data_IF_471777382566
#
_entry.id   IF_471777382566
#
_cell.length_a   1.000
_cell.length_b   1.000
_cell.length_c   1.000
_cell.angle_alpha   90.00
_cell.angle_beta   90.00
_cell.angle_gamma   90.00
#
_symmetry.space_group_name_H-M   'P 1'
#
loop_
_entity.id
_entity.type
_entity.pdbx_description
1 polymer ?
#
# COMPACT_ATOMS: atom_id res chain seq x y z
N UNK A 1 -24.75 -37.45 -38.39
CA UNK A 1 -25.58 -37.19 -37.65
C UNK A 1 -24.44 -37.24 -36.57
N UNK A 2 -24.28 -35.87 -35.80
CA UNK A 2 -23.58 -35.51 -35.18
C UNK A 2 -23.36 -36.09 -33.97
N UNK A 3 -22.01 -36.54 -33.28
CA UNK A 3 -21.76 -36.89 -31.92
C UNK A 3 -20.74 -35.58 -31.54
N UNK A 4 -21.48 -34.27 -31.09
CA UNK A 4 -20.02 -33.24 -30.31
C UNK A 4 -19.66 -33.93 -29.20
N UNK A 5 -18.99 -34.31 -29.32
CA UNK A 5 -17.77 -34.41 -27.67
C UNK A 5 -17.79 -33.66 -27.17
N UNK A 6 -18.20 -33.00 -25.99
CA UNK A 6 -18.33 -31.72 -25.16
C UNK A 6 -17.15 -32.36 -24.15
N UNK A 7 -16.24 -31.58 -24.34
CA UNK A 7 -14.79 -31.91 -23.44
C UNK A 7 -15.21 -30.93 -22.40
N UNK A 8 -16.08 -31.02 -21.53
CA UNK A 8 -16.35 -30.88 -20.28
C UNK A 8 -15.13 -30.68 -19.21
N UNK A 9 -14.45 -29.53 -19.69
CA UNK A 9 -12.76 -29.73 -18.47
C UNK A 9 -13.35 -29.72 -17.03
N UNK A 10 -13.73 -31.13 -16.41
CA UNK A 10 -13.83 -31.10 -15.22
C UNK A 10 -12.95 -30.24 -14.35
N UNK A 11 -13.29 -29.46 -13.37
CA UNK A 11 -11.99 -28.89 -12.76
C UNK A 11 -12.47 -29.52 -11.16
N UNK A 12 -11.18 -30.40 -11.46
CA UNK A 12 -10.94 -31.28 -9.86
C UNK A 12 -10.23 -30.19 -8.96
N UNK A 13 -10.65 -29.80 -7.38
CA UNK A 13 -9.67 -29.30 -6.96
C UNK A 13 -8.79 -30.00 -6.10
N UNK A 14 -8.63 -30.93 -5.96
CA UNK A 14 -7.26 -31.81 -5.88
C UNK A 14 -6.63 -31.90 -6.88
N UNK A 15 -6.24 -31.93 -8.09
CA UNK A 15 -5.60 -31.39 -9.28
C UNK A 15 -4.81 -30.23 -9.16
N UNK A 16 -5.57 -29.14 -8.97
CA UNK A 16 -5.53 -27.63 -8.96
C UNK A 16 -4.38 -27.68 -7.56
N UNK A 17 -4.44 -28.18 -6.49
CA UNK A 17 -3.66 -28.47 -5.26
C UNK A 17 -2.52 -29.08 -5.16
N UNK A 18 -2.32 -29.85 -6.01
CA UNK A 18 -1.20 -30.73 -6.58
C UNK A 18 -0.37 -29.81 -7.34
N UNK A 19 -0.96 -29.23 -8.60
CA UNK A 19 -0.09 -28.24 -9.44
C UNK A 19 0.36 -27.20 -8.37
N UNK A 20 -0.82 -26.95 -7.43
CA UNK A 20 -0.13 -25.50 -6.91
C UNK A 20 0.83 -26.35 -5.95
N UNK A 21 1.10 -27.40 -5.55
CA UNK A 21 2.27 -27.90 -4.52
C UNK A 21 3.14 -28.10 -5.52
N UNK A 22 3.39 -28.62 -6.55
CA UNK A 22 4.64 -28.93 -7.81
C UNK A 22 4.99 -27.45 -7.51
N UNK A 23 4.40 -26.75 -8.37
CA UNK A 23 5.08 -25.54 -8.79
C UNK A 23 5.25 -24.52 -7.29
N UNK A 24 4.85 -24.33 -6.32
CA UNK A 24 5.28 -24.05 -5.06
C UNK A 24 6.77 -24.41 -4.65
N UNK A 25 6.95 -25.45 -5.08
CA UNK A 25 8.33 -26.80 -4.76
C UNK A 25 9.28 -26.31 -5.29
N UNK A 26 8.74 -26.41 -6.69
CA UNK A 26 9.86 -25.74 -8.01
C UNK A 26 10.11 -24.43 -7.79
N UNK A 27 9.39 -23.14 -7.02
CA UNK A 27 9.76 -22.29 -6.96
C UNK A 27 10.54 -22.42 -6.06
N UNK A 28 10.41 -23.15 -4.99
CA UNK A 28 11.18 -22.86 -3.33
C UNK A 28 12.62 -23.51 -3.81
N UNK A 29 12.57 -24.60 -4.54
CA UNK A 29 14.15 -25.37 -5.59
C UNK A 29 15.06 -24.25 -6.47
N UNK A 30 14.00 -23.11 -6.79
CA UNK A 30 14.90 -22.35 -8.10
C UNK A 30 15.40 -21.72 -7.07
N UNK A 31 15.48 -20.88 -6.02
CA UNK A 31 16.08 -19.74 -5.35
C UNK A 31 16.65 -19.82 -4.20
N UNK A 32 18.04 -19.12 -3.88
CA UNK A 32 18.51 -19.28 -2.70
C UNK A 32 17.78 -19.20 -1.40
N UNK A 33 17.95 -19.70 -0.09
CA UNK A 33 17.25 -19.46 1.05
C UNK A 33 17.30 -18.06 1.31
N UNK A 34 18.64 -17.49 1.33
CA UNK A 34 18.49 -15.67 1.46
C UNK A 34 17.39 -15.33 0.74
N UNK A 35 17.18 -15.40 -0.54
CA UNK A 35 15.59 -14.76 -1.42
C UNK A 35 14.42 -15.00 -0.33
N UNK A 36 14.09 -16.35 0.04
CA UNK A 36 13.13 -16.68 1.08
C UNK A 36 12.79 -16.13 2.12
N UNK A 37 13.78 -16.07 2.94
CA UNK A 37 14.47 -15.28 4.20
C UNK A 37 13.65 -13.50 4.01
N UNK A 38 14.49 -13.28 2.75
CA UNK A 38 14.22 -11.83 2.42
C UNK A 38 13.14 -11.49 2.36
N UNK A 39 12.27 -12.15 1.57
CA UNK A 39 10.88 -12.31 1.21
C UNK A 39 9.74 -12.52 2.62
N UNK A 40 9.94 -12.90 2.94
CA UNK A 40 9.53 -13.20 4.65
C UNK A 40 9.34 -11.84 5.28
N UNK A 41 10.33 -12.01 5.18
CA UNK A 41 10.98 -10.39 6.45
C UNK A 41 10.20 -9.65 5.51
N UNK A 42 10.39 -8.95 4.27
CA UNK A 42 9.59 -8.10 3.55
C UNK A 42 8.33 -7.96 3.70
N UNK A 43 7.74 -9.28 3.62
CA UNK A 43 6.12 -9.36 3.91
C UNK A 43 5.38 -9.22 5.51
N UNK A 44 6.31 -9.87 6.45
CA UNK A 44 6.08 -9.29 7.83
C UNK A 44 6.25 -7.65 7.64
N UNK A 45 7.20 -7.29 7.58
CA UNK A 45 7.53 -5.99 7.79
C UNK A 45 6.34 -4.95 7.03
N UNK A 46 6.22 -5.66 5.97
CA UNK A 46 4.97 -4.68 5.17
C UNK A 46 3.59 -4.72 5.96
N UNK A 47 3.22 -5.88 6.37
CA UNK A 47 2.09 -6.61 6.87
C UNK A 47 1.98 -6.08 8.56
N UNK A 48 2.97 -5.92 9.15
CA UNK A 48 2.63 -4.78 10.41
C UNK A 48 3.47 -3.49 10.37
N UNK A 49 3.91 -3.04 9.62
CA UNK A 49 4.35 -2.16 9.69
C UNK A 49 3.22 -0.69 9.17
N UNK A 50 2.48 -0.92 8.07
CA UNK A 50 1.87 -0.03 7.55
C UNK A 50 0.59 -0.50 8.55
N UNK A 51 -0.04 -1.05 9.06
CA UNK A 51 -1.31 -0.76 10.11
C UNK A 51 -0.63 -0.38 10.95
N UNK A 52 0.49 -0.24 11.92
CA UNK A 52 0.88 0.41 12.76
C UNK A 52 1.06 2.14 12.47
N UNK A 53 1.99 2.51 11.40
CA UNK A 53 1.39 3.39 10.48
C UNK A 53 0.57 4.77 10.26
N UNK A 54 -1.02 3.61 9.98
CA UNK A 54 -2.22 3.64 9.56
C UNK A 54 -2.56 4.26 10.91
N UNK A 55 -2.74 3.55 11.86
CA UNK A 55 -3.19 3.54 13.18
C UNK A 55 -2.56 5.00 13.93
N UNK A 56 -1.26 5.00 14.08
CA UNK A 56 -0.43 6.39 14.68
C UNK A 56 -1.19 7.56 13.78
N UNK A 57 -1.17 7.76 12.58
CA UNK A 57 -1.61 8.49 11.90
C UNK A 57 -2.69 8.88 12.64
N UNK A 58 -4.11 8.16 12.83
CA UNK A 58 -5.15 7.84 13.37
C UNK A 58 -4.91 8.43 14.85
N UNK A 59 -3.75 7.67 15.72
CA UNK A 59 -3.94 7.93 16.85
C UNK A 59 -3.37 9.84 17.02
N UNK A 60 -2.34 10.20 16.27
CA UNK A 60 -1.91 11.95 16.23
C UNK A 60 -3.23 12.90 16.35
N UNK A 61 -4.54 12.16 15.22
CA UNK A 61 -5.16 13.06 15.10
C UNK A 61 -6.37 13.10 15.98
N UNK A 62 -6.56 12.13 16.70
CA UNK A 62 -7.79 11.56 17.94
C UNK A 62 -6.81 12.30 19.19
N UNK A 63 -5.42 12.36 19.37
CA UNK A 63 -5.38 13.50 20.52
C UNK A 63 -4.88 14.69 20.26
N UNK A 64 -4.81 15.68 19.15
CA UNK A 64 -5.07 17.25 19.31
C UNK A 64 -4.04 17.55 18.00
N UNK A 65 -3.49 16.11 17.36
CA UNK A 65 -2.35 17.15 16.18
C UNK A 65 -3.55 17.23 15.50
N UNK A 66 -3.18 18.38 13.73
CA UNK A 66 -3.92 19.23 13.38
C UNK A 66 -3.46 19.44 12.03
N UNK A 67 -2.13 19.67 12.18
CA UNK A 67 -1.41 19.37 10.76
C UNK A 67 -1.49 18.34 9.72
N UNK A 68 -1.47 18.29 8.59
CA UNK A 68 -1.76 16.91 7.21
C UNK A 68 -0.23 17.05 6.92
N UNK A 69 -0.32 18.24 6.55
CA UNK A 69 1.57 18.32 5.81
C UNK A 69 2.62 18.22 6.76
N UNK A 70 2.09 17.74 8.65
CA UNK A 70 3.07 17.16 9.32
C UNK A 70 3.01 15.65 9.26
N UNK A 71 1.60 14.94 8.77
CA UNK A 71 1.79 13.48 9.00
C UNK A 71 2.12 12.62 7.42
N UNK A 72 1.69 13.98 6.63
CA UNK A 72 2.25 13.88 5.40
C UNK A 72 3.87 13.52 4.79
N UNK A 73 4.62 14.43 5.89
CA UNK A 73 5.75 14.69 5.98
C UNK A 73 7.12 13.15 6.95
N UNK A 74 6.12 13.06 8.26
CA UNK A 74 6.36 12.14 8.77
C UNK A 74 6.30 10.64 7.94
N UNK A 75 5.53 10.64 6.99
CA UNK A 75 5.32 9.26 5.85
C UNK A 75 6.82 9.18 5.13
N UNK A 76 7.43 10.15 4.71
CA UNK A 76 8.97 10.38 3.89
C UNK A 76 10.02 10.87 4.74
N UNK A 77 10.03 11.35 5.79
CA UNK A 77 10.78 11.36 6.88
C UNK A 77 12.14 10.34 7.23
N UNK A 78 11.62 9.21 7.15
CA UNK A 78 12.28 7.81 7.02
C UNK A 78 13.03 7.09 6.04
N UNK A 79 13.04 8.07 5.10
CA UNK A 79 13.96 8.24 3.72
C UNK A 79 15.06 7.81 4.17
N UNK A 80 15.95 8.23 5.23
CA UNK A 80 17.26 7.40 5.66
C UNK A 80 17.58 6.28 5.92
N UNK A 81 16.70 5.70 6.40
CA UNK A 81 16.16 4.15 6.79
C UNK A 81 16.93 3.06 5.64
N UNK A 82 16.35 3.01 4.58
CA UNK A 82 16.59 2.80 3.21
C UNK A 82 18.37 2.69 2.75
N UNK A 83 18.78 4.04 2.71
CA UNK A 83 20.00 4.68 2.51
C UNK A 83 20.78 4.06 3.45
N UNK A 84 20.67 3.64 4.98
CA UNK A 84 21.78 3.17 5.59
C UNK A 84 21.73 1.85 4.92
N UNK A 85 20.38 0.60 5.06
CA UNK A 85 20.57 -0.20 4.62
C UNK A 85 21.86 -0.74 2.87
N UNK A 86 21.06 0.62 2.26
CA UNK A 86 21.65 0.38 0.57
C UNK A 86 23.26 0.80 0.86
N UNK A 87 24.08 1.79 2.07
CA UNK A 87 25.61 2.09 1.92
C UNK A 87 26.29 0.61 2.11
N UNK A 88 26.11 -0.42 3.17
CA UNK A 88 26.92 -1.64 3.23
C UNK A 88 26.83 -2.36 2.04
N UNK A 89 25.87 -2.31 1.51
CA UNK A 89 26.11 -2.83 -0.09
C UNK A 89 27.03 -2.42 -0.71
N UNK A 90 27.11 -1.06 -1.40
CA UNK A 90 28.13 -0.53 -1.73
C UNK A 90 29.29 -0.77 -1.46
N UNK A 91 29.50 -0.57 -0.29
CA UNK A 91 31.30 -0.82 0.51
C UNK A 91 31.72 -2.14 0.90
N UNK A 92 30.73 -3.01 1.32
CA UNK A 92 31.20 -4.48 1.54
C UNK A 92 31.44 -5.74 0.39
N UNK A 93 29.96 -5.12 -0.36
CA UNK A 93 29.61 -5.75 -1.56
C UNK A 93 29.80 -5.71 -2.89
N UNK A 94 30.69 -4.64 -3.06
CA UNK A 94 31.49 -4.53 -4.06
C UNK A 94 30.29 -3.73 -5.61
N UNK A 95 28.88 -3.70 -5.14
CA UNK A 95 27.92 -3.31 -5.74
C UNK A 95 28.40 -1.59 -5.90
N UNK A 96 27.71 -1.80 -7.86
CA UNK A 96 28.39 -0.11 -8.69
C UNK A 96 26.49 0.04 -8.02
N UNK A 97 26.72 1.53 -7.80
CA UNK A 97 25.54 2.24 -7.89
C UNK A 97 24.76 2.34 -9.88
N UNK A 98 23.61 2.05 -9.51
CA UNK A 98 23.10 2.21 -11.26
C UNK A 98 23.34 3.56 -11.49
N UNK A 99 23.75 3.45 -12.77
CA UNK A 99 23.83 4.91 -13.61
C UNK A 99 22.75 5.57 -14.04
N UNK A 100 22.83 6.80 -13.11
CA UNK A 100 22.00 7.76 -13.19
C UNK A 100 21.70 8.88 -14.77
N UNK A 101 21.15 8.20 -15.45
CA UNK A 101 20.39 8.97 -16.57
C UNK A 101 19.51 9.98 -16.37
N UNK A 102 19.30 11.01 -17.00
CA UNK A 102 18.21 11.96 -16.84
C UNK A 102 16.64 12.00 -17.25
N UNK A 103 16.61 10.77 -17.68
CA UNK A 103 15.27 10.34 -17.63
C UNK A 103 15.03 9.39 -16.45
N UNK A 104 15.96 8.68 -15.73
CA UNK A 104 15.61 8.18 -14.51
C UNK A 104 15.34 9.23 -13.41
N UNK A 105 16.21 9.97 -13.17
CA UNK A 105 16.10 10.89 -12.87
C UNK A 105 14.52 11.73 -13.01
N UNK A 106 14.54 12.26 -13.35
CA UNK A 106 13.11 12.71 -13.93
C UNK A 106 11.92 12.27 -14.15
N UNK A 107 12.06 10.58 -13.98
CA UNK A 107 11.19 9.87 -13.49
C UNK A 107 11.18 9.45 -11.60
N UNK A 108 11.97 9.55 -11.40
CA UNK A 108 12.14 9.53 -9.56
C UNK A 108 11.34 10.44 -9.50
N UNK A 109 11.50 11.91 -9.64
CA UNK A 109 11.10 13.13 -9.44
C UNK A 109 10.02 13.61 -9.79
N UNK A 110 9.27 12.64 -10.33
CA UNK A 110 7.99 12.58 -10.50
C UNK A 110 7.56 12.00 -9.97
N UNK A 111 7.91 10.30 -9.64
CA UNK A 111 7.40 9.81 -8.69
C UNK A 111 7.44 9.98 -7.30
N UNK A 112 8.76 10.84 -6.74
CA UNK A 112 8.58 11.23 -5.75
C UNK A 112 7.33 12.70 -5.29
N UNK A 113 7.23 13.78 -6.40
CA UNK A 113 6.04 14.52 -6.32
C UNK A 113 4.81 13.29 -6.65
N UNK A 114 4.49 12.63 -7.04
CA UNK A 114 3.51 11.84 -6.98
C UNK A 114 3.06 11.28 -5.33
N UNK A 115 4.35 10.62 -4.82
CA UNK A 115 4.17 9.80 -3.67
C UNK A 115 3.96 10.68 -2.52
N UNK A 116 4.22 12.17 -2.78
CA UNK A 116 4.56 13.62 -1.64
C UNK A 116 2.66 13.40 -2.23
N UNK A 117 1.84 14.22 -2.97
CA UNK A 117 0.82 14.18 -3.17
C UNK A 117 -0.16 13.20 -2.61
N UNK A 118 0.18 11.74 -2.90
CA UNK A 118 -0.13 10.25 -2.35
C UNK A 118 -0.58 10.39 -0.98
N UNK A 119 0.75 10.86 0.11
CA UNK A 119 1.10 11.30 1.57
C UNK A 119 -0.42 11.82 1.92
N UNK A 120 0.13 13.43 1.05
CA UNK A 120 -0.78 14.32 1.58
C UNK A 120 -2.55 14.10 1.40
N UNK A 121 -2.65 13.55 0.55
CA UNK A 121 -4.08 12.54 0.42
C UNK A 121 -4.78 11.80 1.65
N UNK A 122 -3.79 10.50 1.72
CA UNK A 122 -4.46 9.88 3.04
C UNK A 122 -4.12 10.77 4.47
N UNK A 123 -3.11 11.64 4.25
CA UNK A 123 -3.12 12.30 5.43
C UNK A 123 -4.72 13.29 5.80
N UNK A 124 -5.38 13.67 4.31
CA UNK A 124 -6.31 13.76 4.73
C UNK A 124 -7.78 13.30 5.15
N UNK A 125 -7.33 12.01 4.43
CA UNK A 125 -8.21 11.03 4.75
C UNK A 125 -8.40 10.70 6.14
N UNK A 126 -7.47 10.22 6.87
CA UNK A 126 -7.44 9.71 8.48
C UNK A 126 -7.47 11.19 9.52
N UNK A 127 -7.95 11.85 8.88
CA UNK A 127 -8.26 13.46 10.13
C UNK A 127 -9.32 13.48 10.01
N UNK A 128 -10.25 12.61 8.87
CA UNK A 128 -11.65 12.80 8.98
C UNK A 128 -12.05 11.02 8.92
N UNK A 129 -11.42 10.67 8.30
CA UNK A 129 -12.29 8.58 8.81
C UNK A 129 -11.67 8.02 9.85
N UNK A 130 -12.18 7.14 10.39
CA UNK A 130 -11.77 6.28 11.15
C UNK A 130 -11.22 4.93 10.88
N UNK A 131 -9.56 4.77 11.09
CA UNK A 131 -8.34 3.95 10.64
C UNK A 131 -9.22 2.71 10.05
N UNK A 132 -10.31 1.56 10.09
CA UNK A 132 -11.25 0.71 9.95
C UNK A 132 -11.67 1.40 9.07
N UNK A 133 -12.21 2.28 8.30
CA UNK A 133 -13.10 2.87 7.41
C UNK A 133 -12.12 2.90 6.20
N UNK A 134 -11.18 4.25 6.78
CA UNK A 134 -9.93 4.46 5.86
C UNK A 134 -9.29 3.41 4.90
N UNK A 135 -9.20 2.05 5.84
CA UNK A 135 -8.15 0.81 5.10
C UNK A 135 -9.15 0.11 4.49
N UNK A 136 -10.34 0.42 4.62
CA UNK A 136 -11.52 -0.61 3.68
C UNK A 136 -11.83 0.24 2.17
N UNK A 137 -11.88 1.39 2.39
CA UNK A 137 -11.48 2.32 1.11
C UNK A 137 -10.13 2.09 0.06
N UNK A 138 -9.15 1.99 1.34
CA UNK A 138 -7.87 1.93 0.44
C UNK A 138 -7.82 0.47 -0.11
N UNK A 139 -8.69 -0.22 0.48
CA UNK A 139 -8.35 -1.41 -0.44
C UNK A 139 -8.67 -1.18 -2.33
N UNK A 140 -9.38 -0.06 -2.54
CA UNK A 140 -9.65 -0.14 -4.11
C UNK A 140 -8.76 -0.01 -4.68
N UNK A 141 -6.93 0.58 -3.95
CA UNK A 141 -5.80 0.71 -4.62
C UNK A 141 -5.96 -0.43 -5.71
N UNK A 142 -6.27 -1.87 -5.28
CA UNK A 142 -6.04 -2.94 -6.19
C UNK A 142 -6.89 -2.74 -7.43
N UNK A 143 -7.87 -2.30 -7.20
CA UNK A 143 -9.11 -2.20 -8.61
C UNK A 143 -8.21 -0.95 -9.63
N UNK A 144 -7.39 -0.11 -8.66
CA UNK A 144 -7.35 1.26 -9.85
C UNK A 144 -5.87 0.58 -10.28
N UNK A 145 -5.18 -0.38 -9.79
CA UNK A 145 -3.74 -1.12 -10.15
C UNK A 145 -4.45 -2.24 -11.22
N UNK A 146 -5.38 -2.58 -11.53
CA UNK A 146 -5.64 -3.20 -12.13
C UNK A 146 -6.15 -2.75 -13.51
N UNK A 147 -6.51 -1.49 -13.20
CA UNK A 147 -7.18 -1.02 -14.55
C UNK A 147 -6.13 -0.08 -14.94
N UNK A 148 -5.04 0.33 -14.21
CA UNK A 148 -4.13 1.29 -14.83
C UNK A 148 -2.46 0.18 -15.49
N UNK A 149 -2.71 -1.30 -14.41
CA UNK A 149 -2.18 -2.40 -15.17
C UNK A 149 -2.95 -2.94 -16.84
N UNK A 150 -4.00 -2.18 -16.85
CA UNK A 150 -4.48 -2.49 -18.01
C UNK A 150 -4.25 -1.43 -18.94
N UNK A 151 -4.58 -0.36 -18.62
CA UNK A 151 -4.30 0.71 -19.64
C UNK A 151 -2.95 1.54 -20.07
N UNK A 152 -1.77 1.18 -18.87
CA UNK A 152 -0.28 1.60 -19.03
C UNK A 152 0.38 0.37 -19.82
N UNK A 153 0.15 -0.93 -18.63
CA UNK A 153 1.02 -2.00 -19.03
C UNK A 153 0.40 -2.77 -20.27
N UNK A 154 -0.79 -2.85 -20.64
CA UNK A 154 -1.25 -3.87 -21.77
C UNK A 154 -1.65 -4.78 -20.91
N UNK A 155 -1.58 -5.00 -19.68
CA UNK A 155 -2.27 -6.28 -19.21
C UNK A 155 -3.54 -6.66 -19.64
N UNK A 156 -3.46 -8.25 -19.98
CA UNK A 156 -5.21 -8.47 -19.82
C UNK A 156 -6.06 -8.73 -18.91
N UNK A 157 -6.86 -7.87 -18.82
CA UNK A 157 -8.22 -8.53 -17.82
C UNK A 157 -9.39 -9.68 -17.76
N UNK A 158 -9.32 -10.57 -16.99
CA UNK A 158 -9.70 -11.86 -16.86
C UNK A 158 -11.40 -11.25 -16.09
N UNK A 159 -12.60 -12.39 -16.54
CA UNK A 159 -13.75 -12.67 -15.97
C UNK A 159 -13.53 -12.47 -14.24
N UNK A 160 -12.48 -13.43 -13.73
CA UNK A 160 -12.18 -12.83 -11.86
C UNK A 160 -11.53 -11.85 -11.81
N UNK A 161 -11.23 -10.83 -12.37
CA UNK A 161 -10.14 -9.38 -12.12
C UNK A 161 -11.41 -8.45 -12.02
N UNK A 162 -12.26 -8.82 -13.36
CA UNK A 162 -13.21 -8.02 -13.60
C UNK A 162 -14.43 -7.99 -11.99
N UNK A 163 -14.77 -9.35 -11.73
CA UNK A 163 -15.58 -9.74 -10.46
C UNK A 163 -14.57 -9.46 -9.34
N UNK A 164 -13.46 -9.47 -8.87
CA UNK A 164 -12.69 -8.52 -7.71
C UNK A 164 -13.36 -7.31 -7.95
N UNK A 165 -13.22 -6.27 -9.07
CA UNK A 165 -13.36 -4.77 -9.14
C UNK A 165 -14.98 -4.63 -9.19
N UNK A 166 -15.41 -5.35 -9.55
CA UNK A 166 -17.18 -5.13 -8.81
C UNK A 166 -17.63 -6.05 -7.57
N UNK A 167 -16.68 -6.74 -7.01
CA UNK A 167 -17.01 -7.10 -5.23
C UNK A 167 -16.49 -5.81 -4.78
N UNK A 168 -15.46 -5.09 -5.01
CA UNK A 168 -14.60 -3.93 -4.46
C UNK A 168 -15.37 -3.12 -4.41
N UNK A 169 -15.57 -2.71 -5.29
CA UNK A 169 -15.94 -1.62 -5.94
C UNK A 169 -17.49 -1.23 -4.93
N UNK A 170 -18.56 -2.47 -5.09
CA UNK A 170 -19.74 -2.61 -4.16
C UNK A 170 -19.21 -2.80 -2.52
N UNK A 171 -18.36 -3.22 -1.79
CA UNK A 171 -17.81 -2.81 -0.79
C UNK A 171 -17.57 -1.78 -0.18
N UNK A 172 -17.18 -1.09 -1.13
CA UNK A 172 -17.13 1.08 -0.78
C UNK A 172 -18.58 1.71 -1.15
N UNK A 173 -19.25 1.13 -1.62
CA UNK A 173 -20.70 1.45 -1.82
C UNK A 173 -21.47 1.41 -0.53
N UNK A 174 -21.14 0.13 0.01
CA UNK A 174 -21.81 -0.29 1.15
C UNK A 174 -21.19 0.92 2.73
N UNK A 175 -19.70 1.12 2.54
CA UNK A 175 -19.38 1.90 3.46
C UNK A 175 -20.28 3.13 3.47
N UNK A 176 -19.94 3.80 2.35
CA UNK A 176 -20.43 5.30 2.08
C UNK A 176 -22.28 5.01 2.61
N UNK A 177 -23.13 4.09 2.31
CA UNK A 177 -24.60 3.85 2.93
C UNK A 177 -24.33 3.95 4.31
N UNK A 178 -23.67 3.58 5.08
CA UNK A 178 -22.77 3.21 6.29
C UNK A 178 -22.50 4.77 7.40
N UNK A 179 -22.17 5.94 6.40
CA UNK A 179 -21.64 6.86 7.04
C UNK A 179 -22.19 8.00 8.34
N UNK A 180 -23.96 7.57 8.52
CA UNK A 180 -24.09 7.85 9.92
C UNK A 180 -23.81 7.19 10.76
N UNK A 181 -23.30 5.47 10.89
CA UNK A 181 -23.25 4.87 12.20
C UNK A 181 -21.57 5.03 12.36
N UNK A 182 -20.55 5.06 11.18
CA UNK A 182 -19.25 5.11 10.61
C UNK A 182 -18.38 6.27 11.84
N UNK A 183 -19.45 7.61 11.74
CA UNK A 183 -18.97 8.87 11.78
C UNK A 183 -18.38 9.29 12.96
N UNK A 184 -17.19 9.75 13.44
CA UNK A 184 -16.90 10.25 14.75
C UNK A 184 -18.20 11.63 15.24
N UNK A 185 -18.28 11.83 16.23
CA UNK A 185 -19.17 12.70 16.76
C UNK A 185 -18.83 14.31 16.71
N UNK A 186 -17.23 13.99 16.49
CA UNK A 186 -16.67 15.54 16.09
C UNK A 186 -16.55 15.89 14.73
N UNK A 187 -17.06 14.98 13.78
CA UNK A 187 -16.57 14.88 12.47
C UNK A 187 -18.28 15.53 11.51
N UNK A 188 -18.40 16.60 11.08
CA UNK A 188 -19.01 17.02 9.80
C UNK A 188 -19.46 15.91 9.02
N UNK A 189 -20.49 16.13 8.34
CA UNK A 189 -20.79 15.20 7.23
C UNK A 189 -20.13 15.50 6.37
N UNK A 190 -20.07 17.18 5.59
CA UNK A 190 -18.53 17.49 4.75
C UNK A 190 -17.61 17.06 4.96
N UNK A 191 -17.10 17.15 6.06
CA UNK A 191 -15.64 16.34 6.01
C UNK A 191 -15.13 14.80 6.06
N UNK A 192 -16.39 14.06 6.69
CA UNK A 192 -16.68 12.80 6.16
C UNK A 192 -16.32 12.64 4.63
N UNK A 193 -17.27 13.12 4.12
CA UNK A 193 -16.84 12.98 2.45
C UNK A 193 -16.11 13.71 1.66
N UNK A 194 -15.42 14.73 2.28
CA UNK A 194 -14.05 14.96 1.74
C UNK A 194 -13.08 13.43 2.40
N UNK A 195 -13.07 13.26 3.54
CA UNK A 195 -12.32 12.15 3.82
C UNK A 195 -12.42 10.78 2.88
N UNK A 196 -13.65 10.62 2.46
CA UNK A 196 -13.70 9.34 1.83
C UNK A 196 -13.72 9.68 -0.09
N UNK A 197 -13.73 10.61 -0.40
CA UNK A 197 -13.19 10.98 -1.78
C UNK A 197 -11.16 11.60 -1.60
N UNK A 198 -10.87 11.86 -0.71
CA UNK A 198 -9.39 11.86 -0.40
C UNK A 198 -8.72 10.74 -0.64
N UNK A 199 -9.65 9.43 0.30
CA UNK A 199 -9.26 8.31 0.06
C UNK A 199 -9.17 7.48 -0.84
N UNK A 200 -10.16 7.21 -1.85
CA UNK A 200 -10.13 6.87 -3.18
C UNK A 200 -9.29 7.53 -4.18
N UNK A 201 -8.89 8.90 -3.98
CA UNK A 201 -8.00 9.23 -4.85
C UNK A 201 -6.56 9.19 -4.19
N UNK A 202 -6.14 9.04 -2.98
CA UNK A 202 -5.31 8.20 -3.07
C UNK A 202 -4.98 6.90 -3.23
N UNK A 203 -6.36 6.56 -3.12
CA UNK A 203 -5.84 4.29 -3.47
C UNK A 203 -5.61 4.79 -4.87
N UNK A 204 -5.64 5.30 -5.92
CA UNK A 204 -6.41 5.25 -7.26
C UNK A 204 -4.69 6.18 -7.21
N UNK A 205 -4.25 6.77 -6.84
CA UNK A 205 -2.74 7.49 -7.10
C UNK A 205 -1.91 6.80 -7.04
N UNK A 206 -2.06 6.17 -5.68
CA UNK A 206 -0.81 4.64 -4.88
C UNK A 206 -1.33 3.47 -6.18
N UNK A 207 -2.65 3.15 -6.80
CA UNK A 207 -2.14 2.18 -7.43
C UNK A 207 -1.41 2.76 -9.07
N UNK A 208 -1.30 4.06 -9.41
CA UNK A 208 -0.70 4.57 -10.39
C UNK A 208 0.87 4.44 -10.32
N UNK A 209 1.25 5.11 -8.67
CA UNK A 209 2.44 4.54 -8.41
C UNK A 209 3.65 3.71 -8.43
N UNK A 210 2.64 2.49 -8.26
CA UNK A 210 3.01 1.21 -8.13
C UNK A 210 2.85 0.91 -9.92
N UNK A 211 2.47 0.80 -10.70
CA UNK A 211 2.66 0.75 -12.20
C UNK A 211 3.39 1.64 -12.46
N UNK A 212 3.70 2.33 -12.53
CA UNK A 212 4.99 3.61 -13.20
C UNK A 212 6.38 2.88 -12.06
N UNK A 213 6.29 2.78 -10.63
CA UNK A 213 7.32 1.95 -10.51
C UNK A 213 8.05 0.70 -11.01
N UNK A 214 6.71 -0.14 -11.27
CA UNK A 214 7.35 -1.52 -12.10
C UNK A 214 7.46 -1.03 -13.82
N UNK A 215 7.12 -0.26 -14.45
CA UNK A 215 7.48 0.57 -15.37
C UNK A 215 9.07 0.64 -15.38
N UNK A 216 9.67 1.42 -14.41
CA UNK A 216 10.61 2.17 -14.47
C UNK A 216 11.75 0.69 -14.04
N UNK A 217 11.54 0.04 -13.42
CA UNK A 217 12.32 -1.38 -13.20
C UNK A 217 12.47 -2.26 -14.63
N UNK A 218 11.25 -2.10 -15.00
CA UNK A 218 11.20 -2.70 -16.93
C UNK A 218 12.22 -2.49 -17.63
N UNK A 219 12.10 -1.07 -17.83
CA UNK A 219 12.27 -0.02 -18.63
C UNK A 219 13.77 0.27 -18.36
N UNK A 220 14.19 0.68 -17.39
CA UNK A 220 15.82 1.65 -17.16
C UNK A 220 16.73 0.81 -16.40
N UNK A 221 15.95 -0.21 -15.30
CA UNK A 221 16.82 -0.36 -14.31
C UNK A 221 17.04 -1.75 -14.65
N UNK A 222 16.50 -2.86 -15.32
CA UNK A 222 16.08 -4.60 -15.28
C UNK A 222 16.13 -4.94 -13.69
N UNK A 223 15.38 -6.11 -13.76
CA UNK A 223 15.48 -6.98 -13.11
C UNK A 223 16.81 -7.18 -12.42
N UNK A 224 17.72 -6.64 -12.29
CA UNK A 224 19.55 -7.11 -12.21
C UNK A 224 19.91 -7.54 -10.60
N UNK A 225 19.16 -6.57 -9.86
CA UNK A 225 19.92 -6.95 -8.37
C UNK A 225 18.87 -6.40 -7.08
N UNK A 226 18.75 -6.54 -5.88
CA UNK A 226 17.96 -6.11 -5.18
C UNK A 226 18.32 -4.74 -4.67
N UNK A 227 19.99 -4.40 -4.83
CA UNK A 227 19.99 -2.72 -4.59
C UNK A 227 19.26 -2.22 -5.13
N UNK A 228 18.86 -2.14 -6.33
CA UNK A 228 18.13 -0.97 -7.25
C UNK A 228 17.15 -0.86 -7.01
N UNK A 229 16.20 -1.40 -5.82
CA UNK A 229 15.28 -1.53 -5.78
C UNK A 229 15.48 -0.52 -4.09
N UNK A 230 16.41 -0.81 -3.45
CA UNK A 230 16.85 0.56 -2.13
C UNK A 230 17.20 1.88 -2.88
N UNK A 231 17.63 1.57 -4.29
CA UNK A 231 17.86 2.86 -4.52
C UNK A 231 16.77 4.04 -5.13
N UNK A 232 15.79 2.92 -5.89
CA UNK A 232 14.96 3.62 -5.92
C UNK A 232 14.24 4.15 -4.70
N UNK A 233 13.95 3.49 -4.09
CA UNK A 233 13.38 3.87 -2.64
C UNK A 233 14.09 4.89 -2.15
N UNK A 234 15.09 5.23 -1.62
CA UNK A 234 15.85 5.85 -1.31
C UNK A 234 15.64 7.72 -2.18
N UNK A 235 15.62 7.43 -3.43
CA UNK A 235 15.44 8.58 -4.26
C UNK A 235 13.81 8.79 -4.84
N UNK A 236 13.31 8.29 -3.87
CA UNK A 236 11.60 8.46 -4.25
C UNK A 236 11.17 9.05 -3.18
N UNK A 237 11.82 8.28 -2.08
CA UNK A 237 11.35 8.95 -0.63
C UNK A 237 11.98 10.08 -0.26
N UNK A 238 13.41 10.29 -0.78
CA UNK A 238 13.92 11.64 -0.41
C UNK A 238 13.49 12.32 -1.52
N UNK A 239 12.87 12.16 -2.39
CA UNK A 239 12.07 13.36 -3.34
C UNK A 239 10.70 13.95 -2.84
N UNK A 240 10.07 12.93 -2.43
CA UNK A 240 8.77 13.17 -1.67
C UNK A 240 8.71 13.61 -0.63
N UNK A 241 10.37 14.01 0.56
CA UNK A 241 10.66 14.50 1.61
C UNK A 241 10.89 15.78 1.05
N UNK A 242 11.49 16.19 0.07
CA UNK A 242 11.62 17.43 -0.54
C UNK A 242 10.32 18.01 -0.89
N UNK A 243 9.61 17.53 -1.64
CA UNK A 243 8.45 18.18 -1.51
C UNK A 243 7.24 18.35 0.02
N UNK A 244 7.21 17.10 0.78
CA UNK A 244 6.85 17.49 1.61
C UNK A 244 7.10 18.95 2.66
N UNK A 245 8.58 18.75 2.85
CA UNK A 245 8.96 19.60 3.41
C UNK A 245 8.78 20.91 3.26
N UNK A 246 9.02 20.84 1.88
CA UNK A 246 8.12 22.72 0.66
C UNK A 246 6.84 23.07 1.23
N UNK A 247 5.63 21.76 1.49
CA UNK A 247 4.59 21.99 2.17
C UNK A 247 4.29 22.28 3.43
N UNK A 248 5.02 22.06 4.57
CA UNK A 248 4.89 22.06 5.78
C UNK A 248 5.67 23.54 6.09
N UNK A 249 6.78 23.94 5.32
CA UNK A 249 7.36 25.34 5.32
C UNK A 249 6.51 26.41 5.13
N UNK A 250 5.68 26.13 4.13
CA UNK A 250 4.84 27.22 2.94
C UNK A 250 3.94 27.07 3.96
N UNK A 251 2.62 26.14 4.85
CA UNK A 251 2.36 25.97 5.54
C UNK A 251 2.61 26.75 7.22
N UNK A 252 3.80 26.46 7.02
CA UNK A 252 4.49 27.29 8.75
C UNK A 252 4.07 25.96 9.58
N UNK A 253 3.74 24.91 9.72
CA UNK A 253 3.66 24.07 10.22
C UNK A 253 4.68 23.24 11.32
N UNK A 254 5.90 23.91 10.56
CA UNK A 254 6.99 23.26 11.63
C UNK A 254 6.83 24.38 12.90
N UNK A 255 6.48 25.53 12.80
CA UNK A 255 5.86 26.22 14.10
C UNK A 255 4.91 25.89 14.83
N UNK A 256 4.29 25.10 14.18
CA UNK A 256 2.86 25.01 15.03
C UNK A 256 3.21 23.52 15.63
N UNK A 257 4.60 22.82 15.40
CA UNK A 257 4.61 21.36 16.14
C UNK A 257 4.94 21.45 17.48
N UNK A 258 5.39 22.83 18.15
CA UNK A 258 5.56 22.83 19.34
C UNK A 258 4.27 22.96 20.35
N UNK A 259 3.43 23.63 19.62
CA UNK A 259 2.22 24.17 20.59
C UNK A 259 1.26 22.93 20.36
N UNK A 260 1.22 22.23 18.89
CA UNK A 260 0.61 20.80 19.27
C UNK A 260 0.68 19.68 20.15
N UNK A 261 2.54 19.43 20.36
CA UNK A 261 3.05 19.03 21.18
C UNK A 261 2.79 19.23 22.25
N UNK A 262 2.48 20.19 23.27
CA UNK A 262 1.72 20.82 24.12
C UNK A 262 0.60 20.68 24.57
N UNK A 263 -0.22 20.57 23.75
CA UNK A 263 -1.66 20.38 24.09
C UNK A 263 -1.93 18.86 23.52
N UNK A 264 -1.27 18.25 23.20
CA UNK A 264 -1.34 16.94 22.90
C UNK A 264 -1.54 15.88 24.10
N UNK A 265 -2.64 15.23 23.83
CA UNK A 265 -3.38 13.93 24.75
C UNK A 265 -2.23 13.33 24.64
N UNK A 266 -1.74 12.94 26.16
CA UNK A 266 -0.38 12.38 26.64
C UNK A 266 0.76 12.96 26.49
N UNK A 267 1.06 14.41 26.24
CA UNK A 267 2.25 15.36 26.62
C UNK A 267 2.95 15.15 25.11
N UNK A 268 4.06 15.74 25.45
CA UNK A 268 4.70 16.13 24.50
C UNK A 268 5.92 14.55 23.57
N UNK A 269 6.30 13.99 24.94
CA UNK A 269 6.80 12.70 24.65
C UNK A 269 5.86 11.68 23.83
N UNK A 270 4.29 11.55 24.41
CA UNK A 270 4.12 10.92 23.30
C UNK A 270 3.55 11.09 21.78
N UNK A 271 3.27 12.97 21.64
CA UNK A 271 3.49 13.36 20.48
C UNK A 271 4.77 12.37 19.48
N UNK A 272 5.54 12.89 20.29
CA UNK A 272 6.91 12.64 19.63
C UNK A 272 7.02 11.00 19.22
N UNK A 273 6.67 10.16 20.08
CA UNK A 273 6.60 8.75 19.98
C UNK A 273 6.06 8.63 18.65
N UNK A 274 4.64 9.26 18.66
CA UNK A 274 3.93 8.59 17.43
C UNK A 274 4.24 9.71 16.40
N UNK A 275 5.06 10.38 15.92
CA UNK A 275 5.90 10.76 15.20
C UNK A 275 7.27 9.87 14.75
N UNK A 276 7.99 9.73 15.67
CA UNK A 276 9.13 8.79 15.49
C UNK A 276 8.97 7.48 14.69
N UNK A 277 7.90 6.66 15.58
CA UNK A 277 6.88 5.37 15.33
C UNK A 277 6.58 5.43 14.05
N UNK A 278 5.69 6.38 14.00
CA UNK A 278 5.42 6.71 12.25
C UNK A 278 6.15 6.65 11.19
N UNK A 279 7.31 7.88 11.23
CA UNK A 279 8.00 7.63 10.76
C UNK A 279 8.92 6.04 10.29
N UNK A 280 9.80 5.66 11.27
CA UNK A 280 10.24 4.42 11.11
C UNK A 280 9.60 3.43 10.66
N UNK A 281 7.63 3.22 11.36
CA UNK A 281 6.75 2.03 10.16
C UNK A 281 6.39 2.52 8.68
N UNK A 282 6.35 3.67 8.45
CA UNK A 282 5.69 3.74 7.22
C UNK A 282 6.70 3.57 6.20
N UNK A 283 8.40 3.93 6.80
CA UNK A 283 9.59 3.60 5.86
C UNK A 283 9.52 2.28 5.66
N UNK A 284 9.35 1.45 6.69
CA UNK A 284 9.57 -0.12 6.95
C UNK A 284 8.70 -0.69 5.73
N UNK A 285 7.55 -0.06 6.09
CA UNK A 285 6.15 -0.38 5.18
C UNK A 285 6.40 -0.41 3.51
N UNK A 286 6.99 1.10 3.06
CA UNK A 286 7.00 1.00 1.63
C UNK A 286 8.05 0.32 1.16
N UNK A 287 9.55 -0.16 2.31
CA UNK A 287 10.43 -0.68 1.76
C UNK A 287 9.67 -2.15 1.85
N UNK A 288 9.40 -2.54 2.56
CA UNK A 288 8.67 -3.76 2.45
C UNK A 288 7.91 -4.22 1.36
N UNK A 289 6.96 -2.96 0.84
CA UNK A 289 5.87 -3.68 -0.21
C UNK A 289 6.79 -3.54 -1.35
N UNK A 290 7.88 -2.72 -1.81
CA UNK A 290 9.00 -2.61 -2.86
C UNK A 290 9.71 -3.66 -2.54
N UNK A 291 10.15 -3.95 -1.74
CA UNK A 291 11.20 -5.50 -1.97
C UNK A 291 10.29 -7.01 -2.56
N UNK A 292 9.11 -6.67 -1.77
CA UNK A 292 7.93 -7.82 -2.42
C UNK A 292 7.81 -7.24 -3.80
N UNK A 293 7.61 -6.76 -4.48
CA UNK A 293 7.18 -6.01 -5.67
C UNK A 293 8.73 -6.68 -6.34
N UNK A 294 9.35 -6.41 -6.08
CA UNK A 294 10.69 -6.77 -6.81
C UNK A 294 10.95 -8.20 -6.48
N UNK A 295 10.95 -9.00 -5.36
CA UNK A 295 11.36 -10.63 -4.99
C UNK A 295 10.41 -11.02 -5.89
N UNK A 296 9.01 -11.20 -5.71
CA UNK A 296 7.67 -12.16 -5.98
C UNK A 296 7.36 -11.96 -7.08
N UNK A 297 6.48 -10.44 -7.03
CA UNK A 297 5.67 -10.33 -8.36
C UNK A 297 4.65 -9.59 -7.68
N UNK A 298 4.07 -8.20 -8.52
CA UNK A 298 3.21 -7.56 -8.41
C UNK A 298 1.49 -7.90 -8.06
N UNK A 299 1.70 -9.54 -7.93
CA UNK A 299 0.76 -10.22 -7.76
C UNK A 299 0.46 -10.41 -6.18
N UNK A 300 1.83 -10.89 -5.86
CA UNK A 300 2.08 -11.01 -4.50
C UNK A 300 1.80 -9.58 -3.35
N UNK A 301 2.22 -8.86 -4.30
CA UNK A 301 2.40 -7.42 -3.64
C UNK A 301 0.93 -6.79 -2.83
N UNK A 302 0.00 -7.07 -4.27
CA UNK A 302 -1.17 -6.72 -4.13
C UNK A 302 -1.83 -7.85 -3.20
N UNK A 303 -1.73 -9.81 -3.32
CA UNK A 303 -2.01 -10.28 -2.20
C UNK A 303 -1.70 -10.08 -0.71
N UNK A 304 -0.64 -9.57 -0.65
CA UNK A 304 -0.45 -8.79 1.07
C UNK A 304 -0.83 -7.41 1.36
N UNK A 305 -1.46 -6.33 0.28
CA UNK A 305 -1.78 -5.49 0.47
C UNK A 305 -3.43 -6.07 0.68
N UNK A 306 -3.65 -6.98 0.09
CA UNK A 306 -5.05 -7.26 0.23
C UNK A 306 -5.91 -8.14 1.89
N UNK A 307 -4.44 -8.51 2.10
CA UNK A 307 -4.40 -9.01 3.58
C UNK A 307 -4.00 -7.81 5.05
N UNK A 308 -2.85 -6.61 4.37
CA UNK A 308 -3.12 -5.39 5.17
C UNK A 308 -4.21 -4.83 5.61
N UNK A 309 -5.20 -5.05 4.82
CA UNK A 309 -6.90 -3.96 4.67
C UNK A 309 -6.98 -4.46 6.28
N UNK A 310 -7.61 -6.39 6.52
CA UNK A 310 -8.56 -6.66 7.22
C UNK A 310 -7.40 -6.72 8.63
N UNK A 311 -6.32 -6.56 8.25
CA UNK A 311 -5.25 -6.73 10.04
C UNK A 311 -5.72 -5.39 9.87
N UNK A 312 -5.50 -4.03 9.77
CA UNK A 312 -5.50 -2.80 9.83
C UNK A 312 -7.17 -2.48 10.51
N UNK A 313 -8.16 -3.07 9.98
CA UNK A 313 -9.42 -2.73 10.33
C UNK A 313 -9.69 -3.45 11.78
N UNK A 314 -8.96 -4.50 11.90
CA UNK A 314 -9.41 -5.28 12.91
C UNK A 314 -8.39 -4.61 14.04
N UNK A 315 -7.29 -4.14 14.06
CA UNK A 315 -6.29 -3.42 14.97
C UNK A 315 -7.01 -2.04 15.28
N UNK A 316 -7.72 -1.40 13.99
CA UNK A 316 -7.88 -0.54 14.81
C UNK A 316 -9.53 -0.44 15.59
N UNK A 317 -10.23 -1.35 15.11
CA UNK A 317 -11.05 -1.57 16.43
C UNK A 317 -10.53 -2.20 17.74
N UNK A 318 -10.05 -3.18 17.69
CA UNK A 318 -9.74 -3.20 19.21
C UNK A 318 -8.74 -2.79 19.89
N UNK A 319 -7.63 -1.82 19.45
CA UNK A 319 -6.99 -0.34 19.61
C UNK A 319 -7.56 0.81 19.95
N UNK A 320 -8.00 1.47 19.17
CA UNK A 320 -8.62 2.47 18.52
C UNK A 320 -10.08 2.80 19.33
N UNK A 321 -11.04 1.50 19.29
CA UNK A 321 -12.47 1.10 19.71
C UNK A 321 -13.08 1.63 18.44
N UNK A 322 -12.46 1.94 17.31
CA UNK A 322 -13.50 2.28 15.85
C UNK A 322 -14.99 1.77 16.06
N UNK A 323 -15.89 2.32 15.54
CA UNK A 323 -17.25 1.77 15.09
C UNK A 323 -17.31 0.81 14.40
N UNK A 324 -18.01 -0.56 14.62
CA UNK A 324 -17.78 -1.44 13.68
C UNK A 324 -19.35 -1.66 13.47
N UNK A 325 -20.03 -1.30 12.10
CA UNK A 325 -21.29 -1.75 12.33
C UNK A 325 -20.98 -3.20 11.22
N UNK A 326 -22.73 -3.48 11.10
CA UNK A 326 -23.07 -4.45 10.54
C UNK A 326 -21.98 -4.47 8.74
N UNK A 327 -22.60 -3.24 8.43
CA UNK A 327 -22.30 -2.83 6.92
C UNK A 327 -21.06 -2.96 6.83
N UNK A 328 -20.22 -2.12 7.89
CA UNK A 328 -18.50 -2.25 7.96
C UNK A 328 -18.15 -3.85 7.57
N UNK A 329 -18.28 -4.64 8.75
CA UNK A 329 -18.39 -6.28 8.99
C UNK A 329 -18.66 -7.19 7.57
N UNK A 330 -19.50 -7.07 6.72
CA UNK A 330 -20.27 -7.31 5.59
C UNK A 330 -19.35 -7.02 4.35
N UNK A 331 -19.08 -5.50 4.10
CA UNK A 331 -17.80 -5.15 3.17
C UNK A 331 -16.42 -5.48 3.62
N UNK A 332 -16.08 -5.54 4.63
CA UNK A 332 -14.67 -6.42 4.98
C UNK A 332 -14.85 -7.76 4.35
N UNK A 333 -15.86 -8.55 4.50
CA UNK A 333 -16.11 -9.63 3.95
C UNK A 333 -16.18 -9.54 2.53
N UNK A 334 -16.91 -8.78 2.30
CA UNK A 334 -16.85 -8.40 0.51
C UNK A 334 -15.38 -8.46 0.22
N UNK A 335 -14.74 -7.47 0.81
CA UNK A 335 -13.39 -7.05 0.18
C UNK A 335 -12.38 -8.21 -0.15
N UNK A 336 -12.64 -9.32 1.22
CA UNK A 336 -11.74 -10.42 0.80
C UNK A 336 -12.48 -11.37 0.09
N UNK A 337 -13.40 -11.36 0.29
CA UNK A 337 -13.91 -12.38 -1.15
C UNK A 337 -13.28 -11.82 -2.84
N UNK A 338 -13.00 -10.12 -3.00
CA UNK A 338 -13.19 -9.50 -3.38
C UNK A 338 -11.35 -9.82 -4.45
N UNK A 339 -10.32 -9.70 -2.89
CA UNK A 339 -9.55 -10.53 -2.79
C UNK A 339 -8.89 -11.22 -3.55
N UNK A 340 -9.52 -12.49 -3.14
CA UNK A 340 -9.38 -13.72 -3.56
C UNK A 340 -9.46 -14.08 -4.81
N UNK A 341 -10.71 -13.24 -5.55
CA UNK A 341 -11.03 -13.19 -6.95
C UNK A 341 -9.97 -12.79 -7.80
N UNK A 342 -9.46 -11.96 -7.42
CA UNK A 342 -8.05 -10.90 -7.98
C UNK A 342 -6.92 -11.65 -8.07
N UNK A 343 -6.25 -12.72 -6.64
CA UNK A 343 -5.35 -13.37 -7.00
C UNK A 343 -5.67 -14.97 -7.54
N UNK A 344 -7.21 -15.35 -7.50
CA UNK A 344 -7.51 -16.46 -8.57
C UNK A 344 -7.27 -15.91 -10.48
N UNK A 345 -7.49 -14.95 -10.73
CA UNK A 345 -7.53 -14.27 -11.85
C UNK A 345 -5.72 -14.16 -11.91
N UNK A 346 -5.16 -13.77 -11.19
CA UNK A 346 -3.73 -13.49 -11.36
C UNK A 346 -3.18 -14.72 -11.67
N UNK A 347 -3.08 -15.89 -10.73
CA UNK A 347 -3.18 -17.01 -10.96
C UNK A 347 -2.16 -18.01 -12.69
N UNK A 348 -1.26 -18.38 -12.34
CA UNK A 348 -0.42 -19.18 -13.63
C UNK A 348 -1.47 -20.57 -13.90
N UNK A 349 -2.14 -20.61 -14.43
CA UNK A 349 -3.16 -21.42 -14.79
C UNK A 349 -4.61 -21.21 -15.87
N UNK A 350 -5.53 -19.97 -14.97
CA UNK A 350 -6.27 -19.19 -15.50
C UNK A 350 -5.96 -18.28 -16.82
N UNK A 351 -5.31 -18.81 -17.64
CA UNK A 351 -5.16 -18.10 -18.88
C UNK A 351 -5.78 -18.93 -19.85
N UNK A 352 -7.76 -18.66 -19.70
CA UNK A 352 -7.64 -19.49 -20.78
C UNK A 352 -7.39 -18.59 -22.62
N UNK A 353 -6.80 -19.34 -23.19
CA UNK A 353 -6.23 -19.01 -24.84
C UNK A 353 -7.55 -18.98 -25.38
#
# INVERSE_FOLDING_TARGET
MEEEVSSGISFSPLVWVSKFQTMAREAYKSKPISHWVLLLLSSLGMLVAFPASSLLSRVYYANGGTSKWIISWVAVAGWPIPALILFPTYLFFNASPSPLNLYLFLSYVFLGFLSAADNLMYAYAYAYLPASTASLLASSSLVFSALFGFLIVKNKLNASMINAIVIITAAMALIALDSDSDRYASVSNSQYIWGFVWDILASALHGLIFALSELIFVKFLGRRSFHVVLEQQVMVSFLAFVFTTIGVIVNKDFQGMVSEAKTFKGGESAYNQVLIWGTITFQLGVLGGTAVLYLASTVMAGVLNAVRVPLTSIAAVILLHDPMSGFKILSLVITFWGFASYIYGTAPGTKLS
#
